data_IF_744835285077
#
_entry.id   IF_744835285077
#
_cell.length_a   1.000
_cell.length_b   1.000
_cell.length_c   1.000
_cell.angle_alpha   90.00
_cell.angle_beta   90.00
_cell.angle_gamma   90.00
#
_symmetry.space_group_name_H-M   'P 1'
#
loop_
_entity.id
_entity.type
_entity.pdbx_description
1 polymer ?
#
# COMPACT_ATOMS: atom_id res chain seq x y z
N UNK A 1 8.91 9.09 -10.10
CA UNK A 1 7.63 8.22 -9.07
C UNK A 1 9.03 7.65 -7.61
N UNK A 2 8.20 7.87 -6.61
CA UNK A 2 8.80 7.28 -5.12
C UNK A 2 7.43 6.21 -4.80
N UNK A 3 8.43 5.44 -3.60
CA UNK A 3 7.71 4.51 -3.21
C UNK A 3 7.63 5.09 -1.93
N UNK A 4 6.99 4.86 -1.18
CA UNK A 4 5.63 5.24 0.32
C UNK A 4 5.68 3.44 1.02
N UNK A 5 6.16 3.91 2.16
CA UNK A 5 6.13 2.43 3.01
C UNK A 5 5.86 2.87 4.69
N UNK A 6 4.82 1.88 5.01
CA UNK A 6 4.33 1.91 5.84
C UNK A 6 4.05 -0.09 6.51
N UNK A 7 4.20 0.12 7.89
CA UNK A 7 4.31 -0.87 8.66
C UNK A 7 2.76 -0.59 9.48
N UNK A 8 1.74 -1.57 9.19
CA UNK A 8 0.52 -1.27 9.95
C UNK A 8 0.30 -2.00 11.28
N UNK A 9 0.93 -1.93 12.21
CA UNK A 9 0.52 -2.55 13.28
C UNK A 9 -0.87 -2.59 13.97
N UNK A 10 -1.73 -3.61 13.13
CA UNK A 10 -3.42 -4.28 13.41
C UNK A 10 -3.47 -4.33 14.78
N UNK A 11 -4.80 -3.91 15.36
CA UNK A 11 -5.25 -4.58 16.73
C UNK A 11 -5.31 -5.98 16.06
N UNK A 12 -5.02 -7.79 17.11
CA UNK A 12 -4.67 -8.46 16.84
C UNK A 12 -6.41 -8.82 16.42
N UNK A 13 -7.63 -8.77 17.01
CA UNK A 13 -8.64 -9.10 17.25
C UNK A 13 -9.37 -8.62 16.14
N UNK A 14 -8.81 -7.53 15.06
CA UNK A 14 -9.89 -6.38 14.41
C UNK A 14 -8.91 -6.57 12.73
N UNK A 15 -8.02 -7.76 12.32
CA UNK A 15 -7.60 -7.41 11.46
C UNK A 15 -8.71 -8.43 10.34
N UNK A 16 -9.67 -9.03 10.33
CA UNK A 16 -10.37 -9.39 8.92
C UNK A 16 -11.29 -8.16 9.11
N UNK A 17 -11.81 -6.79 9.88
CA UNK A 17 -12.34 -6.25 10.16
C UNK A 17 -11.50 -4.78 9.02
N UNK A 18 -10.32 -5.13 9.31
CA UNK A 18 -9.25 -3.67 9.07
C UNK A 18 -9.00 -4.62 7.50
N UNK A 19 -8.87 -5.93 7.27
CA UNK A 19 -8.96 -5.94 5.52
C UNK A 19 -10.61 -5.54 4.85
N UNK A 20 -11.68 -5.86 5.26
CA UNK A 20 -12.32 -5.12 4.53
C UNK A 20 -12.48 -3.96 4.79
N UNK A 21 -12.13 -3.16 5.46
CA UNK A 21 -12.33 -1.68 5.68
C UNK A 21 -10.96 -0.94 3.97
N UNK A 22 -9.55 -1.84 4.71
CA UNK A 22 -9.33 -1.50 3.32
C UNK A 22 -9.31 -2.06 2.18
N UNK A 23 -9.94 -2.86 1.96
CA UNK A 23 -10.54 -3.15 0.16
C UNK A 23 -11.65 -1.86 -0.39
N UNK A 24 -12.49 -1.26 0.71
CA UNK A 24 -12.71 0.20 0.44
C UNK A 24 -12.19 1.33 0.18
N UNK A 25 -11.01 1.08 1.23
CA UNK A 25 -10.18 2.54 1.40
C UNK A 25 -9.10 2.13 0.51
N UNK A 26 -8.69 1.16 -0.79
CA UNK A 26 -7.86 1.61 -1.65
C UNK A 26 -8.28 2.09 -2.63
N UNK A 27 -10.12 2.10 -2.72
CA UNK A 27 -10.82 2.82 -4.43
C UNK A 27 -10.62 4.37 -3.54
N UNK A 28 -10.62 5.17 -2.59
CA UNK A 28 -9.91 6.28 -2.20
C UNK A 28 -9.18 6.92 -2.43
N UNK A 29 -7.91 6.33 -1.96
CA UNK A 29 -6.59 6.62 -2.18
C UNK A 29 -6.27 6.42 -3.81
N UNK A 30 -6.68 5.59 -4.37
CA UNK A 30 -6.63 5.24 -5.81
C UNK A 30 -6.81 6.97 -6.81
N UNK A 31 -7.88 7.67 -6.27
CA UNK A 31 -8.24 8.60 -6.94
C UNK A 31 -7.22 9.95 -6.49
N UNK A 32 -6.64 9.56 -5.85
CA UNK A 32 -5.18 11.02 -5.55
C UNK A 32 -4.70 11.32 -7.01
N UNK A 33 -4.33 12.54 -7.44
CA UNK A 33 -3.75 12.56 -8.19
C UNK A 33 -2.29 12.28 -7.90
N UNK A 34 -1.24 11.56 -9.10
CA UNK A 34 -0.64 11.57 -8.54
C UNK A 34 0.08 9.69 -8.10
N UNK A 35 -1.37 9.13 -7.86
CA UNK A 35 -1.18 7.85 -7.19
C UNK A 35 -0.85 7.03 -8.42
N UNK A 36 0.23 6.01 -8.58
CA UNK A 36 0.40 5.02 -8.99
C UNK A 36 0.12 3.66 -8.57
N UNK A 37 -0.09 2.70 -7.42
CA UNK A 37 -0.33 1.55 -7.37
C UNK A 37 -0.30 1.81 -6.01
N UNK A 38 -0.80 0.36 -5.41
CA UNK A 38 -0.62 0.22 -3.86
C UNK A 38 -0.30 -1.42 -3.57
N UNK A 39 -0.10 -1.86 -2.90
CA UNK A 39 -0.25 -3.18 -2.36
C UNK A 39 0.04 -3.48 -1.28
N UNK A 40 -0.66 -4.38 -0.56
CA UNK A 40 -1.11 -4.77 1.18
C UNK A 40 -0.41 -5.87 1.34
N UNK A 41 0.18 -6.22 1.75
CA UNK A 41 1.04 -7.56 2.81
C UNK A 41 0.77 -7.85 4.15
N UNK A 42 0.32 -8.75 4.46
CA UNK A 42 0.46 -9.36 5.74
C UNK A 42 1.47 -10.12 6.04
N UNK A 43 2.32 -9.69 7.45
CA UNK A 43 3.44 -10.51 8.04
C UNK A 43 3.09 -12.07 8.37
N UNK A 44 3.76 -13.13 7.64
CA UNK A 44 3.82 -14.29 7.90
C UNK A 44 4.78 -14.33 9.58
N UNK A 45 5.02 -14.02 10.09
CA UNK A 45 6.40 -13.74 11.13
C UNK A 45 4.89 -12.99 12.24
N UNK A 46 4.17 -11.85 11.99
CA UNK A 46 4.35 -11.48 12.48
C UNK A 46 2.43 -10.99 12.46
N UNK A 47 1.34 -11.91 12.74
CA UNK A 47 0.13 -11.83 11.66
C UNK A 47 -0.88 -10.68 12.04
N UNK A 48 -0.41 -10.08 13.13
CA UNK A 48 -1.40 -8.30 12.94
C UNK A 48 -0.53 -7.60 12.21
N UNK A 49 0.32 -7.26 11.86
CA UNK A 49 1.25 -6.41 11.39
C UNK A 49 1.49 -6.78 9.44
N UNK A 50 0.81 -5.91 8.71
CA UNK A 50 0.53 -5.39 7.31
C UNK A 50 1.60 -4.55 6.54
N UNK A 51 2.36 -4.90 5.85
CA UNK A 51 3.01 -4.09 5.12
C UNK A 51 2.05 -3.23 3.82
N UNK A 52 2.22 -2.15 3.41
CA UNK A 52 1.67 -0.84 3.00
C UNK A 52 3.00 -0.71 2.09
N UNK A 53 2.98 -0.79 0.79
CA UNK A 53 3.56 0.11 -0.12
C UNK A 53 2.12 0.70 -1.36
N UNK A 54 2.92 2.22 -1.19
CA UNK A 54 1.84 3.29 -2.10
C UNK A 54 3.49 3.92 -3.18
N UNK A 55 2.76 3.53 -4.31
CA UNK A 55 3.61 4.35 -5.71
C UNK A 55 2.91 5.70 -6.02
N UNK A 56 3.84 6.59 -6.16
CA UNK A 56 3.46 7.83 -6.03
C UNK A 56 3.93 8.70 -6.87
N UNK A 57 3.85 9.31 -7.92
CA UNK A 57 4.80 10.49 -9.07
C UNK A 57 5.55 11.09 -8.11
N UNK A 58 5.53 11.97 -7.32
CA UNK A 58 6.09 12.78 -6.29
C UNK A 58 5.71 12.44 -4.90
N UNK A 59 6.85 13.56 -4.27
CA UNK A 59 6.33 13.53 -2.62
C UNK A 59 5.44 14.11 -2.46
N UNK A 60 5.20 15.67 -3.02
CA UNK A 60 4.11 15.70 -2.52
C UNK A 60 2.56 15.82 -3.27
N UNK A 61 2.75 15.00 -3.99
CA UNK A 61 1.25 14.22 -4.66
C UNK A 61 0.88 13.75 -2.69
N UNK A 62 1.81 12.53 -2.48
CA UNK A 62 1.27 12.31 -1.09
C UNK A 62 1.13 13.11 -0.26
N UNK A 63 2.20 13.96 0.62
CA UNK A 63 2.55 14.74 1.96
C UNK A 63 1.75 15.96 1.62
N UNK A 64 1.33 16.26 0.43
CA UNK A 64 0.57 17.82 0.45
C UNK A 64 -0.73 17.66 -0.03
N UNK A 65 -0.59 16.89 -1.16
CA UNK A 65 -1.95 16.14 -2.04
C UNK A 65 -2.91 15.68 -1.08
N UNK A 66 -2.31 13.80 -1.38
CA UNK A 66 -3.39 13.27 -0.15
C UNK A 66 -3.78 13.56 0.58
N UNK A 67 -2.68 13.60 1.64
CA UNK A 67 -2.61 14.35 3.23
C UNK A 67 -3.44 15.58 3.46
N UNK A 68 -3.40 16.49 2.30
CA UNK A 68 -4.25 17.92 2.75
C UNK A 68 -5.49 17.60 2.32
N UNK A 69 -6.14 16.67 1.86
CA UNK A 69 -7.21 16.29 1.26
C UNK A 69 -8.83 15.90 1.98
N UNK A 70 -9.59 16.07 1.37
CA UNK A 70 -11.21 15.52 1.85
C UNK A 70 -10.59 13.49 1.97
N UNK A 71 -9.97 13.41 0.77
CA UNK A 71 -9.90 11.95 0.81
C UNK A 71 -9.32 11.09 1.85
N UNK A 72 -7.79 12.25 2.17
CA UNK A 72 -7.31 11.32 3.92
C UNK A 72 -7.85 11.74 4.70
N UNK A 73 -8.95 12.62 5.29
CA UNK A 73 -9.76 12.96 6.02
C UNK A 73 -10.83 11.00 6.52
N UNK A 74 -11.62 10.82 4.96
CA UNK A 74 -11.88 9.89 4.71
C UNK A 74 -11.50 8.37 5.07
N UNK A 75 -10.32 8.58 4.09
CA UNK A 75 -9.10 7.34 4.61
C UNK A 75 -8.59 6.93 6.40
N UNK A 76 -8.90 8.61 6.94
CA UNK A 76 -8.78 8.55 8.24
C UNK A 76 -9.52 8.07 9.37
N UNK A 77 -10.52 8.08 9.03
CA UNK A 77 -11.76 7.34 9.56
C UNK A 77 -12.15 6.31 9.08
N UNK A 78 -11.78 5.74 8.12
CA UNK A 78 -12.28 4.45 7.87
C UNK A 78 -10.73 3.32 8.74
N UNK A 79 -9.67 3.88 9.28
CA UNK A 79 -8.57 2.74 8.95
C UNK A 79 -7.82 3.35 10.18
N UNK A 80 -7.38 4.63 10.99
CA UNK A 80 -6.86 5.00 12.01
C UNK A 80 -7.09 3.83 13.15
N UNK A 81 -8.04 4.06 13.23
CA UNK A 81 -8.61 3.02 14.53
C UNK A 81 -8.37 1.95 14.81
N UNK A 82 -7.75 0.96 13.92
CA UNK A 82 -7.10 -0.54 13.67
C UNK A 82 -5.73 -0.69 14.15
N UNK A 83 -5.14 0.85 14.39
CA UNK A 83 -3.60 0.87 14.59
C UNK A 83 -3.44 1.07 16.26
N UNK A 84 -2.36 0.62 16.33
CA UNK A 84 -1.81 0.54 17.65
C UNK A 84 -0.42 -0.19 17.82
N UNK A 85 0.54 0.77 17.65
CA UNK A 85 0.67 2.08 17.89
C UNK A 85 0.50 3.02 15.90
N UNK A 86 0.49 4.25 16.55
CA UNK A 86 0.60 4.82 15.02
C UNK A 86 1.80 4.60 14.38
N UNK A 87 1.03 3.61 12.91
CA UNK A 87 2.18 3.74 11.71
C UNK A 87 3.21 5.24 11.39
N UNK A 88 4.80 4.68 11.65
CA UNK A 88 5.50 5.78 10.93
C UNK A 88 5.68 5.26 9.56
N UNK A 89 5.40 6.65 8.62
CA UNK A 89 5.71 6.90 7.18
C UNK A 89 6.89 7.16 6.49
N UNK A 90 7.35 6.53 5.49
CA UNK A 90 8.14 6.96 4.99
C UNK A 90 8.42 7.03 3.34
N UNK A 91 9.18 7.59 2.82
CA UNK A 91 9.36 7.67 1.17
C UNK A 91 10.88 7.38 1.05
N UNK A 92 11.05 6.21 -0.22
CA UNK A 92 12.07 5.89 -0.49
C UNK A 92 11.89 5.74 -2.20
N UNK A 93 13.05 5.99 -2.86
CA UNK A 93 13.63 6.22 -4.36
C UNK A 93 14.33 4.91 -4.85
N UNK A 94 13.87 3.91 -5.54
CA UNK A 94 14.52 2.64 -6.13
C UNK A 94 15.69 3.13 -6.70
N UNK A 95 16.43 2.66 -6.35
CA UNK A 95 18.32 2.68 -6.67
C UNK A 95 18.31 1.25 -7.64
N UNK A 96 17.68 0.09 -7.28
CA UNK A 96 18.28 -0.95 -8.21
C UNK A 96 16.80 -1.81 -8.35
N UNK A 97 16.43 -2.57 -9.00
CA UNK A 97 14.85 -3.36 -9.20
C UNK A 97 15.45 -4.67 -10.76
N UNK A 98 15.41 -5.36 -9.80
CA UNK A 98 15.17 -6.63 -10.83
C UNK A 98 13.99 -7.42 -11.35
N UNK A 99 13.99 -7.37 -12.52
CA UNK A 99 12.74 -7.99 -13.76
C UNK A 99 13.00 -9.45 -13.42
N UNK A 100 11.46 -10.15 -12.92
CA UNK A 100 11.75 -11.70 -12.85
C UNK A 100 11.61 -11.64 -14.72
N UNK A 101 12.51 -12.72 -14.95
CA UNK A 101 12.81 -12.97 -16.44
C UNK A 101 11.29 -13.64 -16.65
N UNK A 102 10.64 -13.16 -17.60
CA UNK A 102 9.76 -13.72 -18.29
C UNK A 102 10.08 -15.06 -18.37
N UNK A 103 8.88 -15.96 -18.31
CA UNK A 103 9.06 -17.41 -18.57
C UNK A 103 8.13 -17.31 -20.14
N UNK A 104 9.18 -17.56 -20.94
CA UNK A 104 9.79 -17.74 -22.51
C UNK A 104 9.04 -19.24 -22.30
N UNK A 105 7.91 -19.01 -22.73
CA UNK A 105 6.91 -20.34 -23.43
C UNK A 105 7.63 -20.50 -23.91
N UNK A 106 8.15 -21.95 -24.58
CA UNK A 106 8.95 -22.97 -25.85
C UNK A 106 7.53 -22.95 -26.44
N UNK A 107 7.63 -22.66 -27.74
CA UNK A 107 6.86 -23.31 -28.54
C UNK A 107 6.92 -25.09 -28.45
N UNK A 108 5.38 -26.00 -28.19
CA UNK A 108 5.64 -27.19 -28.61
C UNK A 108 5.70 -27.20 -29.74
N UNK A 109 6.88 -28.25 -30.68
CA UNK A 109 6.75 -29.02 -31.58
C UNK A 109 5.53 -29.41 -32.21
N UNK A 110 4.95 -29.18 -33.21
CA UNK A 110 3.93 -30.70 -33.25
C UNK A 110 4.11 -31.50 -33.92
N UNK A 111 4.30 -32.72 -33.84
CA UNK A 111 4.37 -34.09 -34.13
C UNK A 111 3.92 -34.42 -35.13
#
# INVERSE_FOLDING_TARGET
>A
MILEHALLPVLPDRTAEFEEAFDRARAVIARSPGFRGLTLSKSEEEPNTYLLLVRWERLSDHTEGFRGSAAYAEWKRMLHHFYDPFPVVQHFTTVFATCSPATTASPAEPN
#
